data_IF_720632210945
#
_entry.id   IF_720632210945
#
_cell.length_a   1.000
_cell.length_b   1.000
_cell.length_c   1.000
_cell.angle_alpha   90.00
_cell.angle_beta   90.00
_cell.angle_gamma   90.00
#
_symmetry.space_group_name_H-M   'P 1'
#
loop_
_entity.id
_entity.type
_entity.pdbx_description
1 polymer ?
#
# COMPACT_ATOMS: atom_id res chain seq x y z
N UNK A 1 -27.48 7.80 -17.33
CA UNK A 1 -26.28 7.37 -16.03
C UNK A 1 -26.90 6.31 -14.86
N UNK A 2 -26.49 5.94 -14.67
CA UNK A 2 -27.11 4.66 -13.91
C UNK A 2 -26.71 5.50 -12.25
N UNK A 3 -28.40 5.00 -11.48
CA UNK A 3 -27.64 5.43 -10.49
C UNK A 3 -26.51 5.63 -9.17
N UNK A 4 -25.84 4.75 -9.46
CA UNK A 4 -23.72 4.59 -9.04
C UNK A 4 -23.22 6.02 -9.29
N UNK A 5 -23.23 5.94 -10.63
CA UNK A 5 -22.52 7.49 -11.21
C UNK A 5 -22.87 8.20 -9.93
N UNK A 6 -23.98 8.77 -9.26
CA UNK A 6 -24.27 10.32 -8.70
C UNK A 6 -23.39 10.50 -7.72
N UNK A 7 -22.77 8.72 -6.83
CA UNK A 7 -22.32 8.69 -5.48
C UNK A 7 -20.89 9.04 -5.75
N UNK A 8 -20.22 9.94 -5.28
CA UNK A 8 -18.82 10.25 -5.34
C UNK A 8 -17.97 9.35 -4.37
N UNK A 9 -16.78 8.83 -5.44
CA UNK A 9 -16.23 7.38 -4.79
C UNK A 9 -14.74 7.82 -4.86
N UNK A 10 -13.96 7.31 -3.86
CA UNK A 10 -12.68 7.18 -3.83
C UNK A 10 -12.10 5.91 -4.19
N UNK A 11 -10.94 5.23 -4.91
CA UNK A 11 -10.28 4.12 -4.90
C UNK A 11 -9.02 4.40 -3.88
N UNK A 12 -9.15 3.56 -3.02
CA UNK A 12 -8.09 3.80 -2.11
C UNK A 12 -6.95 2.61 -2.02
N UNK A 13 -7.15 2.33 -3.74
CA UNK A 13 -5.91 1.33 -4.04
C UNK A 13 -5.41 1.01 -5.63
N UNK A 14 -4.56 1.66 -5.75
CA UNK A 14 -3.91 1.70 -7.75
C UNK A 14 -2.57 1.67 -7.69
N UNK A 15 -2.11 1.51 -8.70
CA UNK A 15 -0.90 1.31 -9.09
C UNK A 15 -1.13 1.81 -10.91
N UNK A 16 -0.05 2.32 -10.94
CA UNK A 16 0.12 2.52 -12.42
C UNK A 16 1.53 2.44 -12.91
N UNK A 17 1.78 2.31 -14.36
CA UNK A 17 2.88 2.67 -14.63
C UNK A 17 3.65 3.71 -14.21
N UNK A 18 5.16 3.83 -14.08
CA UNK A 18 6.67 4.00 -13.79
C UNK A 18 6.11 5.32 -14.60
N UNK A 19 7.02 7.02 -14.17
CA UNK A 19 7.05 7.79 -15.10
C UNK A 19 7.98 7.43 -15.91
N UNK A 20 8.08 7.64 -17.17
CA UNK A 20 8.78 7.80 -18.46
C UNK A 20 8.68 6.08 -18.80
N UNK A 21 7.72 5.44 -18.14
CA UNK A 21 7.30 3.82 -19.17
C UNK A 21 8.57 2.79 -18.56
N UNK A 22 9.94 3.19 -18.46
CA UNK A 22 10.71 2.07 -18.07
C UNK A 22 10.68 0.98 -17.07
N UNK A 23 9.88 0.22 -16.87
CA UNK A 23 9.64 -0.51 -15.98
C UNK A 23 9.43 -1.85 -16.65
N UNK A 24 9.70 -3.04 -15.83
CA UNK A 24 9.73 -4.47 -15.97
C UNK A 24 8.29 -4.98 -16.16
N UNK A 25 8.32 -5.04 -17.16
CA UNK A 25 6.70 -6.23 -17.55
C UNK A 25 6.73 -7.36 -16.49
N UNK A 26 5.53 -7.90 -16.12
CA UNK A 26 5.66 -9.27 -15.88
C UNK A 26 5.62 -10.19 -16.88
N UNK A 27 5.75 -11.72 -16.64
CA UNK A 27 6.02 -12.78 -17.29
C UNK A 27 5.00 -12.93 -18.22
N UNK A 28 3.49 -12.03 -18.01
CA UNK A 28 2.73 -12.23 -19.08
C UNK A 28 2.70 -11.30 -19.89
N UNK A 29 3.86 -10.56 -19.66
CA UNK A 29 3.87 -9.32 -20.76
C UNK A 29 2.65 -8.41 -20.64
N UNK A 30 1.98 -8.13 -19.38
CA UNK A 30 1.22 -7.08 -19.04
C UNK A 30 2.07 -5.94 -18.13
N UNK A 31 1.54 -4.97 -18.35
CA UNK A 31 2.17 -3.69 -17.28
C UNK A 31 1.06 -3.12 -17.06
N UNK A 32 1.26 -2.24 -15.80
CA UNK A 32 -0.26 -1.33 -15.22
C UNK A 32 -0.49 -0.41 -16.32
N UNK A 33 -1.56 -0.07 -15.93
CA UNK A 33 -2.50 0.84 -16.58
C UNK A 33 -1.43 2.59 -16.51
N UNK A 34 -1.75 3.23 -17.57
CA UNK A 34 -0.94 4.94 -17.28
C UNK A 34 -1.85 5.71 -16.78
N UNK A 35 -1.44 6.92 -16.51
CA UNK A 35 -2.30 8.00 -15.34
C UNK A 35 -3.80 8.21 -16.10
N UNK A 36 -3.36 8.02 -17.19
CA UNK A 36 -4.46 8.73 -18.87
C UNK A 36 -5.58 7.47 -18.95
N UNK A 37 -5.20 6.28 -19.05
CA UNK A 37 -6.25 5.49 -19.23
C UNK A 37 -7.18 5.55 -17.27
N UNK A 38 -6.25 5.29 -16.75
CA UNK A 38 -6.77 5.22 -15.25
C UNK A 38 -7.90 6.61 -15.05
N UNK A 39 -7.43 7.74 -15.18
CA UNK A 39 -8.54 8.80 -15.63
C UNK A 39 -9.99 8.24 -16.18
N UNK A 40 -9.75 8.10 -17.23
CA UNK A 40 -10.90 7.66 -18.31
C UNK A 40 -11.76 6.70 -17.41
N UNK A 41 -11.30 5.92 -17.04
CA UNK A 41 -11.89 5.05 -16.40
C UNK A 41 -12.82 5.33 -15.32
N UNK A 42 -11.93 6.36 -14.63
CA UNK A 42 -12.78 6.94 -13.15
C UNK A 42 -13.97 8.04 -13.84
N UNK A 43 -13.49 8.50 -14.90
CA UNK A 43 -14.23 9.25 -15.55
C UNK A 43 -15.78 8.45 -15.89
N UNK A 44 -15.53 6.94 -16.22
CA UNK A 44 -16.36 6.26 -16.66
C UNK A 44 -17.56 5.80 -15.59
N UNK A 45 -16.45 5.71 -14.61
CA UNK A 45 -17.15 5.00 -12.84
C UNK A 45 -17.68 6.36 -11.97
N UNK A 46 -17.35 7.32 -12.52
CA UNK A 46 -18.16 8.23 -11.19
C UNK A 46 -16.90 8.07 -10.11
N UNK A 47 -15.36 7.72 -10.01
CA UNK A 47 -14.23 7.24 -9.30
C UNK A 47 -13.54 9.33 -9.40
N UNK A 48 -13.55 10.16 -8.17
CA UNK A 48 -13.05 11.36 -8.22
C UNK A 48 -11.74 11.04 -7.77
N UNK A 49 -11.08 10.56 -7.24
CA UNK A 49 -9.49 10.24 -7.19
C UNK A 49 -9.32 8.59 -6.58
N UNK A 50 -8.30 8.89 -7.19
CA UNK A 50 -7.38 7.02 -6.84
C UNK A 50 -6.33 7.69 -5.62
N UNK A 51 -6.31 6.72 -4.60
CA UNK A 51 -4.92 6.98 -3.89
C UNK A 51 -3.77 6.18 -4.79
N UNK A 52 -2.36 6.20 -5.41
CA UNK A 52 -1.67 5.56 -5.66
C UNK A 52 -0.39 4.88 -4.81
N UNK A 53 -0.72 3.60 -4.91
CA UNK A 53 0.23 3.08 -3.89
C UNK A 53 1.95 2.73 -5.12
N UNK A 54 2.94 3.40 -4.43
CA UNK A 54 4.27 3.07 -5.21
C UNK A 54 4.73 1.59 -4.70
N UNK A 55 5.70 0.76 -5.24
CA UNK A 55 6.18 -0.60 -4.39
C UNK A 55 7.52 -0.58 -4.86
N UNK A 56 8.43 -0.35 -3.10
CA UNK A 56 9.79 -0.20 -3.39
C UNK A 56 10.16 -2.09 -2.83
N UNK A 57 9.30 -2.93 -2.19
CA UNK A 57 9.98 -4.21 -1.71
C UNK A 57 9.87 -5.28 -2.34
N UNK A 58 10.92 -6.00 -2.05
CA UNK A 58 12.11 -6.29 -3.23
C UNK A 58 10.62 -7.92 -3.37
N UNK A 59 9.98 -8.58 -2.58
CA UNK A 59 9.16 -9.53 -2.74
C UNK A 59 7.99 -9.07 -3.87
N UNK A 60 7.46 -7.89 -3.94
CA UNK A 60 6.49 -7.75 -5.10
C UNK A 60 7.11 -6.96 -6.31
N UNK A 61 8.29 -6.87 -6.32
CA UNK A 61 8.45 -6.22 -7.47
C UNK A 61 8.92 -6.44 -8.92
N UNK A 62 7.60 -6.88 -9.63
CA UNK A 62 7.57 -6.51 -11.15
C UNK A 62 7.31 -5.35 -11.71
N UNK A 63 6.78 -4.68 -11.09
CA UNK A 63 7.11 -3.31 -11.68
C UNK A 63 7.36 -2.17 -10.27
N UNK A 64 8.82 -1.81 -9.83
CA UNK A 64 9.24 -1.15 -8.79
C UNK A 64 8.63 0.41 -9.66
N UNK A 65 7.86 0.95 -8.65
CA UNK A 65 7.80 2.62 -8.41
C UNK A 65 8.25 3.22 -6.98
N UNK A 66 9.42 3.55 -7.26
CA UNK A 66 9.47 4.81 -6.36
C UNK A 66 8.73 5.71 -5.56
N UNK A 67 8.91 6.39 -4.32
CA UNK A 67 7.98 7.01 -4.01
C UNK A 67 8.08 8.20 -4.72
N UNK A 68 9.28 9.13 -5.11
CA UNK A 68 9.71 9.95 -5.91
C UNK A 68 8.89 10.09 -6.98
N UNK A 69 8.78 8.90 -7.67
CA UNK A 69 8.21 8.27 -8.79
C UNK A 69 6.86 8.77 -8.95
N UNK A 70 6.09 7.90 -7.54
CA UNK A 70 4.57 8.44 -7.55
C UNK A 70 4.06 9.32 -6.80
N UNK A 71 5.17 10.69 -6.47
CA UNK A 71 5.09 11.94 -6.17
C UNK A 71 5.15 12.91 -7.34
N UNK A 72 6.30 12.47 -8.74
CA UNK A 72 5.74 13.44 -9.55
C UNK A 72 4.81 12.81 -10.40
N UNK A 73 4.20 11.81 -10.45
CA UNK A 73 2.96 11.25 -11.35
C UNK A 73 1.91 11.95 -10.81
N UNK A 74 2.19 12.24 -9.26
CA UNK A 74 0.33 13.42 -8.56
C UNK A 74 0.40 14.35 -8.77
N UNK A 75 1.71 15.03 -8.77
CA UNK A 75 2.11 15.86 -9.50
C UNK A 75 1.38 16.78 -10.91
N UNK A 76 1.96 15.70 -11.55
CA UNK A 76 1.70 15.61 -13.06
C UNK A 76 -0.03 15.86 -13.32
N UNK A 77 -0.90 14.49 -12.40
CA UNK A 77 -1.85 14.55 -12.18
C UNK A 77 -3.08 14.80 -10.97
N UNK A 78 -2.70 16.00 -10.33
CA UNK A 78 -3.24 16.63 -9.45
C UNK A 78 -4.80 16.28 -8.70
N UNK A 79 -5.17 16.09 -10.38
CA UNK A 79 -6.72 15.66 -10.07
C UNK A 79 -7.62 14.74 -9.84
N UNK A 80 -6.18 13.31 -10.19
CA UNK A 80 -6.67 11.95 -10.44
C UNK A 80 -6.52 11.47 -9.41
N UNK A 81 -5.09 11.66 -8.75
CA UNK A 81 -4.38 10.72 -7.29
C UNK A 81 -3.98 11.67 -6.33
N UNK A 82 -4.66 11.03 -5.07
CA UNK A 82 -3.37 11.26 -4.12
C UNK A 82 -2.28 9.84 -4.32
N UNK A 83 -1.44 9.85 -2.70
CA UNK A 83 -0.58 9.02 -2.65
C UNK A 83 -0.16 8.44 -1.60
N UNK A 84 0.26 7.40 -1.17
CA UNK A 84 0.62 6.97 -0.19
C UNK A 84 2.48 6.74 -0.10
N UNK A 85 3.46 6.82 0.82
CA UNK A 85 4.57 6.48 0.66
C UNK A 85 4.58 4.80 0.59
N UNK A 86 5.39 4.47 0.21
CA UNK A 86 6.13 2.79 0.31
C UNK A 86 7.42 2.72 1.00
N UNK A 87 7.65 1.83 2.12
CA UNK A 87 8.72 1.76 3.14
C UNK A 87 8.99 0.26 3.35
N UNK A 88 9.98 -0.55 3.23
CA UNK A 88 10.62 -1.61 3.18
C UNK A 88 11.15 -1.31 5.24
N UNK A 89 10.48 -2.66 5.79
CA UNK A 89 11.14 -2.21 7.59
C UNK A 89 12.32 -2.60 7.47
N UNK A 90 13.14 -3.07 6.58
CA UNK A 90 14.25 -2.76 5.97
C UNK A 90 15.13 -1.85 5.51
N UNK A 91 14.42 -1.11 6.14
CA UNK A 91 15.19 0.65 5.39
C UNK A 91 15.81 0.59 6.43
N UNK A 92 17.03 2.01 5.79
CA UNK A 92 17.94 2.31 6.97
C UNK A 92 18.98 1.29 7.26
N UNK A 93 19.19 0.74 8.98
CA UNK A 93 19.54 -0.01 9.12
C UNK A 93 19.77 -1.34 9.15
N UNK A 94 18.54 -1.97 8.60
CA UNK A 94 17.92 -2.91 8.75
C UNK A 94 17.90 -3.61 9.87
N UNK A 95 17.62 -2.67 10.94
CA UNK A 95 17.46 -2.64 12.60
C UNK A 95 16.01 -2.28 12.94
N UNK A 96 15.24 -3.26 13.90
CA UNK A 96 14.57 -2.80 15.05
C UNK A 96 14.24 -1.60 15.33
N UNK A 97 15.08 -1.09 15.06
CA UNK A 97 15.65 0.48 15.72
C UNK A 97 16.09 1.88 15.37
N UNK A 98 15.59 1.20 13.82
CA UNK A 98 15.40 2.39 12.54
C UNK A 98 14.47 3.12 13.14
N UNK A 99 15.00 4.34 12.86
CA UNK A 99 14.27 5.84 13.01
C UNK A 99 12.97 6.17 12.25
N UNK A 100 12.09 5.33 11.83
CA UNK A 100 11.11 5.36 10.55
C UNK A 100 10.28 6.60 10.51
N UNK A 101 10.39 7.96 11.95
CA UNK A 101 9.69 9.10 11.52
C UNK A 101 9.95 9.82 10.85
N UNK A 102 11.81 9.68 10.41
CA UNK A 102 12.86 10.85 9.46
C UNK A 102 12.32 10.21 7.99
N UNK A 103 11.91 9.28 8.03
CA UNK A 103 11.29 8.84 6.14
C UNK A 103 9.64 9.63 6.01
N UNK A 104 9.24 8.93 7.15
CA UNK A 104 7.32 9.08 7.23
C UNK A 104 7.52 10.41 7.40
N UNK A 105 8.15 11.40 7.42
CA UNK A 105 7.72 13.18 8.26
C UNK A 105 8.44 13.55 6.83
N UNK A 106 9.45 13.50 6.45
CA UNK A 106 9.60 13.69 4.78
C UNK A 106 8.74 13.76 3.94
N UNK A 107 8.29 12.25 3.16
CA UNK A 107 7.02 11.98 2.54
C UNK A 107 5.85 12.35 2.60
N UNK A 108 5.38 12.65 3.87
CA UNK A 108 4.27 13.34 4.45
C UNK A 108 4.74 14.51 4.27
N UNK A 109 5.44 15.74 4.14
CA UNK A 109 5.60 16.94 3.75
C UNK A 109 5.58 16.96 2.64
N UNK A 110 6.28 16.18 1.76
CA UNK A 110 5.81 15.91 0.15
C UNK A 110 4.28 15.66 -0.28
N UNK A 111 3.25 15.43 0.59
CA UNK A 111 1.81 15.33 0.53
C UNK A 111 1.25 14.12 0.80
N UNK A 112 2.32 13.31 1.07
CA UNK A 112 1.93 11.79 0.96
C UNK A 112 0.94 11.54 2.09
N UNK A 113 -0.24 10.53 1.99
CA UNK A 113 -1.35 10.24 3.04
C UNK A 113 -1.24 9.44 3.67
N UNK A 114 -0.24 8.19 3.57
CA UNK A 114 -0.12 7.08 4.25
C UNK A 114 1.10 6.75 4.07
N UNK A 115 0.96 5.12 4.32
CA UNK A 115 2.35 3.92 3.90
C UNK A 115 1.59 3.27 3.53
N UNK A 116 2.20 2.48 2.39
CA UNK A 116 2.03 1.13 1.77
C UNK A 116 1.66 1.26 0.15
N UNK A 117 1.37 0.16 -0.20
CA UNK A 117 1.26 -0.94 0.07
C UNK A 117 2.17 -2.07 0.73
N UNK A 118 1.99 -2.35 1.70
CA UNK A 118 3.50 -2.79 2.71
C UNK A 118 3.11 -4.96 1.98
N UNK A 119 3.92 -4.93 1.35
CA UNK A 119 4.07 -6.48 0.46
C UNK A 119 5.45 -7.15 0.87
N UNK A 120 5.68 -6.78 2.05
CA UNK A 120 7.37 -6.79 2.54
C UNK A 120 6.86 -8.84 3.35
N UNK A 121 7.31 -9.92 2.91
CA UNK A 121 7.23 -11.28 3.51
C UNK A 121 7.41 -11.31 5.09
N UNK A 122 7.12 -10.66 5.47
CA UNK A 122 7.15 -10.76 7.72
C UNK A 122 6.14 -11.04 8.59
N UNK A 123 6.08 -11.75 9.37
CA UNK A 123 4.82 -11.72 10.19
C UNK A 123 4.69 -10.42 10.83
N UNK A 124 3.34 -9.92 11.72
CA UNK A 124 3.15 -8.61 12.02
C UNK A 124 3.96 -8.59 13.31
N UNK A 125 4.53 -9.65 14.34
CA UNK A 125 5.13 -9.71 15.75
C UNK A 125 6.48 -9.98 15.13
N UNK A 126 6.95 -9.51 13.74
CA UNK A 126 8.71 -9.32 13.48
C UNK A 126 9.07 -7.99 14.14
N UNK A 127 9.61 -8.03 14.58
CA UNK A 127 10.79 -6.89 15.21
C UNK A 127 11.16 -5.93 14.48
N UNK A 128 11.04 -5.94 12.81
CA UNK A 128 11.47 -5.14 11.93
C UNK A 128 9.68 -4.67 11.53
N UNK A 129 9.00 -5.35 11.88
CA UNK A 129 7.31 -4.88 11.11
C UNK A 129 6.68 -4.10 12.40
N UNK A 130 7.33 -4.75 13.43
CA UNK A 130 6.76 -3.87 14.61
C UNK A 130 7.02 -2.41 14.61
N UNK A 131 8.36 -2.44 14.46
CA UNK A 131 9.31 -0.95 14.59
C UNK A 131 8.16 0.16 13.66
N UNK A 132 7.93 -0.78 12.48
CA UNK A 132 7.45 -0.14 11.32
C UNK A 132 6.03 0.74 11.69
N UNK A 133 5.33 -0.19 11.50
CA UNK A 133 4.06 0.07 12.59
C UNK A 133 3.85 1.13 13.71
N UNK A 134 4.81 0.99 14.26
CA UNK A 134 4.64 1.85 15.68
C UNK A 134 5.20 3.31 15.35
N UNK A 135 5.89 2.93 14.23
CA UNK A 135 5.96 4.94 13.72
C UNK A 135 5.03 5.41 12.78
N UNK A 136 4.69 4.74 12.14
CA UNK A 136 3.29 4.83 11.05
C UNK A 136 2.19 5.51 12.53
N UNK A 137 2.02 4.07 13.43
CA UNK A 137 0.75 5.22 14.78
C UNK A 137 1.21 6.66 15.12
N UNK A 138 2.72 6.63 15.83
CA UNK A 138 2.85 7.50 16.31
C UNK A 138 3.10 8.70 15.13
N UNK A 139 3.33 8.80 13.89
CA UNK A 139 3.27 9.63 13.06
C UNK A 139 1.72 10.08 12.38
N UNK A 140 1.06 9.69 12.90
CA UNK A 140 -1.17 9.13 12.34
C UNK A 140 -0.68 9.33 11.16
N UNK A 141 -0.22 7.92 10.14
CA UNK A 141 -0.04 7.71 9.00
C UNK A 141 -1.09 6.48 9.00
N UNK A 142 -2.21 6.25 8.04
CA UNK A 142 -2.70 4.97 7.81
C UNK A 142 -1.95 4.21 6.95
N UNK A 143 -2.38 3.40 7.16
CA UNK A 143 -1.53 1.86 6.19
C UNK A 143 -2.39 0.93 5.41
N UNK A 144 -1.92 0.68 4.46
CA UNK A 144 -2.23 -0.15 3.83
C UNK A 144 -1.52 -1.60 3.40
N UNK A 145 -2.30 -2.67 3.71
CA UNK A 145 -1.38 -4.23 4.26
C UNK A 145 -2.10 -5.37 2.89
N UNK A 146 -1.08 -5.99 2.41
CA UNK A 146 -1.14 -6.74 1.69
C UNK A 146 -1.22 -8.61 2.53
N UNK A 147 -2.00 -9.37 3.21
CA UNK A 147 -1.66 -10.49 3.65
C UNK A 147 -1.17 -11.72 2.80
N UNK A 148 -0.08 -12.59 3.08
CA UNK A 148 0.79 -13.33 2.46
C UNK A 148 0.20 -14.59 3.35
N UNK A 149 -0.38 -15.51 3.22
CA UNK A 149 -1.43 -16.83 3.61
C UNK A 149 0.41 -17.63 4.20
N UNK A 150 1.15 -17.73 4.13
CA UNK A 150 2.78 -17.92 4.13
C UNK A 150 3.59 -17.53 3.64
N UNK A 151 5.03 -17.30 4.83
CA UNK A 151 6.19 -17.48 4.25
C UNK A 151 6.86 -17.63 2.56
N UNK A 152 7.45 -17.04 2.36
CA UNK A 152 7.82 -17.78 0.93
C UNK A 152 6.63 -17.77 -0.26
N UNK A 153 7.17 -17.38 -1.74
CA UNK A 153 6.16 -17.93 -2.63
C UNK A 153 4.87 -16.96 -2.75
N UNK A 154 4.92 -16.02 -1.99
CA UNK A 154 4.10 -14.71 -1.70
C UNK A 154 4.39 -13.55 -1.14
N UNK A 155 3.88 -12.30 -1.54
CA UNK A 155 4.25 -10.97 -1.36
C UNK A 155 2.77 -10.45 -0.02
N UNK A 156 3.32 -9.52 0.91
CA UNK A 156 2.39 -9.55 1.73
C UNK A 156 2.89 -9.72 3.42
N UNK A 157 2.16 -9.11 4.25
CA UNK A 157 2.37 -9.26 5.47
C UNK A 157 2.04 -11.04 5.83
N UNK A 158 2.83 -11.96 6.63
CA UNK A 158 2.43 -13.00 6.83
C UNK A 158 1.74 -12.95 8.08
N UNK A 159 0.18 -13.58 7.73
CA UNK A 159 -0.31 -13.88 8.96
C UNK A 159 -1.24 -15.22 8.77
N UNK A 160 -1.86 -15.71 10.02
CA UNK A 160 -2.48 -17.04 9.96
C UNK A 160 -3.64 -16.81 9.90
N UNK A 161 -4.69 -18.29 9.56
CA UNK A 161 -5.95 -18.12 9.46
C UNK A 161 -6.65 -17.63 10.49
N UNK A 162 -7.16 -16.57 10.13
CA UNK A 162 -8.24 -16.03 11.20
C UNK A 162 -7.28 -14.75 11.73
N UNK A 163 -6.69 -13.83 11.02
CA UNK A 163 -5.51 -12.81 10.99
C UNK A 163 -5.23 -12.86 12.34
N UNK A 164 -4.52 -13.28 13.51
CA UNK A 164 -4.16 -13.47 14.88
C UNK A 164 -3.12 -12.21 15.17
N UNK A 165 -2.43 -12.30 14.02
CA UNK A 165 -1.35 -11.31 13.80
C UNK A 165 -1.96 -10.07 13.78
N UNK A 166 -2.85 -9.52 13.21
CA UNK A 166 -3.05 -8.10 12.95
C UNK A 166 -4.23 -7.98 14.06
N UNK A 167 -5.09 -8.91 14.73
CA UNK A 167 -5.58 -8.67 15.36
C UNK A 167 -5.01 -8.05 16.88
N UNK A 168 -3.68 -8.60 17.03
CA UNK A 168 -2.04 -8.14 17.84
C UNK A 168 -2.35 -6.59 17.84
N UNK A 169 -1.81 -6.38 16.65
CA UNK A 169 -1.71 -5.36 15.95
C UNK A 169 -2.71 -4.37 16.43
N UNK A 170 -3.68 -4.39 16.16
CA UNK A 170 -5.41 -3.34 16.29
C UNK A 170 -5.16 -3.23 17.79
N UNK A 171 -4.87 -4.37 18.63
CA UNK A 171 -4.99 -4.21 20.37
C UNK A 171 -3.92 -3.21 20.54
N UNK A 172 -2.24 -3.37 19.93
CA UNK A 172 -1.05 -2.92 20.44
C UNK A 172 -1.58 -1.13 19.74
N UNK A 173 -1.90 -0.60 19.02
CA UNK A 173 -1.74 0.17 18.06
C UNK A 173 -3.19 0.46 17.66
N UNK A 174 -4.11 1.04 18.94
CA UNK A 174 -5.52 0.98 18.41
C UNK A 174 -5.82 2.71 17.49
N UNK A 175 -4.78 3.50 17.84
CA UNK A 175 -4.76 4.57 16.77
C UNK A 175 -4.51 4.36 15.37
N UNK A 176 -4.04 3.13 14.94
CA UNK A 176 -3.51 2.98 13.65
C UNK A 176 -4.62 2.59 12.77
N UNK A 177 -4.62 3.16 11.91
CA UNK A 177 -5.72 2.95 10.72
C UNK A 177 -4.90 2.33 10.11
N UNK A 178 -6.28 0.97 9.69
CA UNK A 178 -5.25 -0.11 8.53
C UNK A 178 -6.14 -0.35 7.14
N UNK A 179 -6.23 0.24 6.29
CA UNK A 179 -7.34 -1.15 4.99
C UNK A 179 -6.48 -1.63 4.35
N UNK A 180 -6.73 -3.08 5.15
CA UNK A 180 -6.74 -4.35 4.77
C UNK A 180 -7.18 -4.68 2.82
N UNK A 181 -6.42 -4.96 2.51
CA UNK A 181 -6.47 -5.17 1.48
C UNK A 181 -5.67 -7.03 0.76
N UNK A 182 -6.16 -7.61 0.06
CA UNK A 182 -5.82 -9.15 -0.87
C UNK A 182 -6.89 -9.79 -0.83
N UNK A 183 -7.41 -10.57 -1.49
CA UNK A 183 -7.56 -12.05 -1.71
C UNK A 183 -7.41 -12.69 -0.32
N UNK A 184 -6.32 -13.11 0.24
CA UNK A 184 -6.50 -13.60 1.28
C UNK A 184 -6.89 -13.23 2.38
N UNK A 185 -6.56 -11.53 2.65
CA UNK A 185 -7.51 -11.14 3.55
C UNK A 185 -8.79 -10.86 3.47
N UNK A 186 -9.16 -10.63 2.74
CA UNK A 186 -10.92 -11.44 3.42
C UNK A 186 -11.31 -12.45 3.10
N UNK A 187 -10.26 -13.47 2.98
CA UNK A 187 -10.43 -15.10 3.01
C UNK A 187 -10.70 -15.12 4.43
N UNK A 188 -9.17 -14.73 5.08
CA UNK A 188 -8.86 -14.85 6.26
C UNK A 188 -9.98 -14.33 7.59
N UNK A 189 -10.54 -13.49 7.41
CA UNK A 189 -11.47 -12.48 7.88
C UNK A 189 -12.53 -13.78 8.19
N UNK A 190 -13.24 -14.76 7.36
CA UNK A 190 -14.09 -15.31 6.78
C UNK A 190 -13.82 -16.65 7.41
N UNK A 191 -12.67 -17.44 7.25
CA UNK A 191 -12.15 -18.53 8.13
C UNK A 191 -12.00 -18.80 9.28
N UNK A 192 -12.22 -17.33 10.09
CA UNK A 192 -11.69 -17.47 11.77
C UNK A 192 -13.50 -17.73 12.21
N UNK A 193 -14.11 -17.43 11.33
CA UNK A 193 -16.14 -17.51 11.86
C UNK A 193 -17.06 -19.15 11.76
N UNK A 194 -15.67 -19.77 11.62
CA UNK A 194 -16.20 -21.52 11.83
C UNK A 194 -16.26 -21.81 13.11
#
# INVERSE_FOLDING_TARGET
MGKYQLVKKIDVHVHTKSWGGAEIRRFSGDSHATPEQIREKYDAWGIEKGVLLPDINNECCFCPQSNEDAYRITQNYPQTFWWFMNLSPRMGNNSPTTDFSYFINHYKAMGAKGVGEMTFNLPFDHPLTDNLLRHCAECDMPVTIHIAPKKYDYYGIVDEPGLPGLEKVLKKYPELKIFGHSQPFWAEIWSGYE
#
